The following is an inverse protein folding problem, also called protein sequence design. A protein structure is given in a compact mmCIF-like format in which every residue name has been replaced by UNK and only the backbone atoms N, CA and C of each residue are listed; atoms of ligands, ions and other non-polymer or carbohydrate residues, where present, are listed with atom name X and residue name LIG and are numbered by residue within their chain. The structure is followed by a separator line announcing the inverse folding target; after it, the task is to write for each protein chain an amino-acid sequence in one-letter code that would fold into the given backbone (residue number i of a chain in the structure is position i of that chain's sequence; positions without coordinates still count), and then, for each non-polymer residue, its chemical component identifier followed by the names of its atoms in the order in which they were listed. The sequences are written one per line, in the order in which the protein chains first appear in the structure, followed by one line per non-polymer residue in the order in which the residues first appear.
data_IF_977936053695
#
_entry.id   IF_977936053695
#
_cell.length_a   1.000
_cell.length_b   1.000
_cell.length_c   1.000
_cell.angle_alpha   90.00
_cell.angle_beta   90.00
_cell.angle_gamma   90.00
#
_symmetry.space_group_name_H-M   'P 1'
#
loop_
_entity.id
_entity.type
_entity.pdbx_description
1 polymer ?
#
# COMPACT_ATOMS: atom_id res chain seq x y z
N UNK A 1 -35.80 23.35 -0.11
CA UNK A 1 -34.66 23.82 -1.23
C UNK A 1 -33.76 23.18 -1.79
N UNK A 2 -33.85 22.36 -2.85
CA UNK A 2 -33.47 21.35 -3.52
C UNK A 2 -32.38 22.52 -4.69
N UNK A 3 -31.18 22.45 -3.81
CA UNK A 3 -30.46 23.49 -4.97
C UNK A 3 -29.90 22.22 -6.06
N UNK A 4 -30.77 23.01 -7.70
CA UNK A 4 -30.45 21.84 -9.12
C UNK A 4 -29.53 22.89 -9.60
N UNK A 5 -28.52 22.37 -10.31
CA UNK A 5 -27.91 22.64 -10.87
C UNK A 5 -26.37 22.27 -11.34
N UNK A 6 -25.30 22.28 -12.33
CA UNK A 6 -23.76 21.85 -12.31
C UNK A 6 -22.72 22.18 -11.01
N UNK A 7 -23.20 23.34 -9.84
CA UNK A 7 -22.44 23.35 -9.13
C UNK A 7 -22.28 22.55 -8.24
N UNK A 8 -23.52 22.26 -7.45
CA UNK A 8 -24.11 21.85 -6.39
C UNK A 8 -23.89 19.90 -6.96
N UNK A 9 -23.76 19.67 -8.00
CA UNK A 9 -24.02 18.38 -8.25
C UNK A 9 -22.48 18.49 -8.18
N UNK A 10 -21.47 18.79 -8.94
CA UNK A 10 -19.83 19.29 -8.95
C UNK A 10 -19.55 18.77 -7.25
N UNK A 11 -20.35 19.73 -6.53
CA UNK A 11 -19.54 19.32 -5.09
C UNK A 11 -20.40 18.45 -4.38
N UNK A 12 -21.18 17.79 -4.68
CA UNK A 12 -21.70 16.42 -4.27
C UNK A 12 -20.89 15.64 -4.60
N UNK A 13 -20.79 15.31 -5.93
CA UNK A 13 -19.63 14.69 -6.36
C UNK A 13 -18.40 14.67 -5.47
N UNK A 14 -17.70 15.51 -5.70
CA UNK A 14 -16.30 15.68 -4.76
C UNK A 14 -16.76 14.91 -3.33
N UNK A 15 -17.48 15.64 -2.42
CA UNK A 15 -17.88 15.09 -1.24
C UNK A 15 -17.99 13.57 -1.12
N UNK A 16 -18.67 12.85 -1.90
CA UNK A 16 -18.94 11.94 -1.78
C UNK A 16 -17.43 10.51 -2.70
N UNK A 17 -16.86 11.89 -3.21
CA UNK A 17 -15.42 10.66 -3.52
C UNK A 17 -14.73 10.64 -2.37
N UNK A 18 -14.74 11.99 -2.02
CA UNK A 18 -13.85 11.99 -0.68
C UNK A 18 -13.99 10.76 -0.08
N UNK A 19 -15.69 10.82 0.78
CA UNK A 19 -16.43 9.97 1.36
C UNK A 19 -15.82 8.96 1.42
N UNK A 20 -15.95 8.11 -0.10
CA UNK A 20 -15.51 6.76 -0.19
C UNK A 20 -14.08 6.70 -0.69
N UNK A 21 -13.25 7.71 -0.33
CA UNK A 21 -11.38 7.20 -0.42
C UNK A 21 -11.28 7.21 0.96
N UNK A 22 -12.03 7.47 1.50
CA UNK A 22 -11.78 7.37 3.13
C UNK A 22 -12.33 5.97 3.50
N UNK A 23 -13.59 5.48 3.31
CA UNK A 23 -14.62 4.34 3.39
C UNK A 23 -13.16 3.24 2.72
N UNK A 24 -12.90 3.37 1.04
CA UNK A 24 -12.17 2.15 0.65
C UNK A 24 -10.54 1.99 1.19
N UNK A 25 -9.96 3.01 1.74
CA UNK A 25 -8.36 2.92 2.67
C UNK A 25 -9.14 2.24 3.88
N UNK A 26 -9.74 2.50 4.79
CA UNK A 26 -10.34 1.99 5.76
C UNK A 26 -10.72 0.48 5.92
N UNK A 27 -11.58 0.25 5.02
CA UNK A 27 -12.30 -1.06 4.61
C UNK A 27 -11.19 -2.07 4.01
N UNK A 28 -10.57 -1.68 3.22
CA UNK A 28 -9.40 -2.20 2.67
C UNK A 28 -7.85 -2.67 3.32
N UNK A 29 -8.03 -1.22 4.54
CA UNK A 29 -6.90 -1.88 5.68
C UNK A 29 -7.13 -2.90 6.22
N UNK A 30 -8.43 -2.98 6.99
CA UNK A 30 -9.36 -3.64 7.52
C UNK A 30 -8.72 -5.65 7.44
N UNK A 31 -9.14 -5.02 5.67
CA UNK A 31 -9.02 -6.81 5.29
C UNK A 31 -8.08 -6.94 4.61
N UNK A 32 -6.59 -6.33 4.52
CA UNK A 32 -5.72 -7.27 4.40
C UNK A 32 -5.14 -7.43 5.77
N UNK A 33 -5.58 -6.31 6.80
CA UNK A 33 -5.07 -6.94 7.97
C UNK A 33 -5.31 -8.42 8.18
N UNK A 34 -6.68 -8.49 8.67
CA UNK A 34 -7.86 -10.10 8.52
C UNK A 34 -7.02 -11.07 7.52
N UNK A 35 -6.52 -10.77 5.90
CA UNK A 35 -5.97 -11.62 5.26
C UNK A 35 -4.82 -11.79 5.59
N UNK A 36 -3.77 -11.09 6.11
CA UNK A 36 -2.34 -11.47 6.78
C UNK A 36 -2.15 -11.90 7.60
N UNK A 37 -3.45 -11.60 8.64
CA UNK A 37 -3.61 -12.66 10.20
C UNK A 37 -3.48 -13.92 9.64
N UNK A 38 -4.73 -13.93 9.12
CA UNK A 38 -5.12 -15.48 8.69
C UNK A 38 -4.10 -16.12 7.86
N UNK A 39 -3.10 -15.77 7.31
CA UNK A 39 -2.02 -16.81 6.35
C UNK A 39 -0.70 -15.95 7.17
N UNK A 40 -0.54 -15.40 8.39
CA UNK A 40 0.41 -15.11 8.75
C UNK A 40 0.66 -15.97 10.27
N UNK A 41 -0.62 -16.16 10.87
CA UNK A 41 -1.69 -16.32 11.90
C UNK A 41 -0.52 -15.62 12.99
N UNK A 42 -0.49 -14.24 13.12
CA UNK A 42 0.95 -13.33 13.98
C UNK A 42 0.24 -12.35 13.79
N UNK A 43 -0.56 -11.79 15.33
CA UNK A 43 -1.51 -9.89 14.62
C UNK A 43 0.02 -9.01 14.73
N UNK A 44 1.14 -9.45 15.15
CA UNK A 44 1.70 -7.87 15.32
C UNK A 44 2.67 -8.34 13.96
N UNK A 45 2.78 -9.07 12.95
CA UNK A 45 3.26 -8.53 11.84
C UNK A 45 2.35 -8.55 11.10
N UNK A 46 0.80 -9.10 11.23
CA UNK A 46 -0.53 -8.11 10.42
C UNK A 46 -0.36 -6.91 10.43
N UNK A 47 -0.42 -6.82 11.78
CA UNK A 47 -0.22 -5.03 12.19
C UNK A 47 0.84 -4.35 11.30
N UNK A 48 2.24 -4.69 11.72
CA UNK A 48 3.16 -4.06 10.94
C UNK A 48 3.07 -3.69 9.63
N UNK A 49 2.64 -4.78 8.44
CA UNK A 49 2.05 -5.13 7.52
C UNK A 49 1.34 -3.38 7.03
N UNK A 50 0.78 -3.08 7.97
CA UNK A 50 -0.23 -1.95 7.49
C UNK A 50 0.52 -0.56 7.15
N UNK A 51 1.82 -0.06 7.81
CA UNK A 51 2.46 0.94 7.75
C UNK A 51 3.41 1.12 6.22
N UNK A 52 4.08 0.26 5.87
CA UNK A 52 4.50 -0.53 4.24
C UNK A 52 3.61 0.55 3.63
N UNK A 53 2.47 0.19 3.63
CA UNK A 53 1.31 0.05 2.33
C UNK A 53 0.32 1.40 2.45
N UNK A 54 0.50 1.95 3.29
CA UNK A 54 -0.37 3.22 3.85
C UNK A 54 0.46 4.31 3.54
N UNK A 55 1.55 4.09 3.84
CA UNK A 55 2.69 5.52 3.85
C UNK A 55 2.59 5.57 2.46
N UNK A 56 2.82 4.65 1.71
CA UNK A 56 3.08 4.90 0.55
C UNK A 56 1.59 5.72 -0.54
N UNK A 57 0.76 5.78 -0.15
CA UNK A 57 -0.46 5.65 -0.26
C UNK A 57 -0.95 7.12 -0.05
N UNK A 58 -0.59 7.59 1.82
CA UNK A 58 -0.84 8.83 1.81
C UNK A 58 -0.12 9.50 1.15
N UNK A 59 1.27 9.31 0.80
CA UNK A 59 2.28 9.81 0.15
C UNK A 59 2.15 9.90 -0.97
N UNK A 60 2.05 9.55 -1.83
CA UNK A 60 1.02 9.39 -3.33
C UNK A 60 -0.24 10.93 -3.30
N UNK A 61 -1.02 10.65 -2.55
CA UNK A 61 -2.15 11.41 -2.48
C UNK A 61 -1.95 12.58 -1.77
N UNK A 62 -0.97 13.15 -0.97
CA UNK A 62 -0.48 13.78 -0.50
C UNK A 62 0.26 15.20 -1.50
N UNK A 63 1.01 14.17 -2.41
CA UNK A 63 1.63 14.56 -3.41
C UNK A 63 0.74 15.50 -4.16
N UNK A 64 -0.26 14.85 -4.56
CA UNK A 64 -1.35 14.79 -5.64
C UNK A 64 -2.29 16.20 -4.94
N UNK A 65 -2.87 15.95 -3.27
CA UNK A 65 -3.25 17.01 -2.93
C UNK A 65 -2.79 18.71 -2.72
N UNK A 66 -1.46 18.28 -2.83
CA UNK A 66 -0.26 19.96 -2.59
C UNK A 66 -0.11 20.22 -4.18
N UNK A 67 -0.04 19.49 -4.93
CA UNK A 67 -0.11 19.63 -6.91
C UNK A 67 -1.52 20.44 -6.85
N UNK A 68 -2.40 20.76 -6.38
CA UNK A 68 -3.56 20.77 -6.38
C UNK A 68 -4.74 20.15 -7.42
N UNK A 69 -4.40 19.22 -8.04
CA UNK A 69 -4.78 18.42 -8.91
C UNK A 69 -6.45 17.95 -8.15
N UNK A 70 -7.53 17.95 -8.69
CA UNK A 70 -8.50 17.63 -8.20
C UNK A 70 -8.74 15.75 -8.24
N UNK A 71 -8.69 15.41 -7.08
CA UNK A 71 -9.14 13.81 -7.12
C UNK A 71 -10.55 13.56 -8.21
N UNK A 72 -10.53 12.98 -8.94
CA UNK A 72 -11.69 12.41 -10.11
C UNK A 72 -11.64 10.71 -9.90
N UNK A 73 -12.16 10.15 -10.31
CA UNK A 73 -12.76 8.63 -10.31
C UNK A 73 -11.60 7.99 -10.90
N UNK A 74 -10.53 8.56 -11.58
CA UNK A 74 -9.13 7.98 -11.73
C UNK A 74 -8.31 7.72 -10.63
N UNK A 75 -7.92 8.88 -10.10
CA UNK A 75 -7.18 8.90 -8.77
C UNK A 75 -8.27 7.47 -7.92
N UNK A 76 -9.31 7.64 -7.41
CA UNK A 76 -9.97 6.46 -6.70
C UNK A 76 -9.26 5.18 -6.67
N UNK A 77 -9.59 4.88 -7.96
CA UNK A 77 -9.33 3.90 -8.29
C UNK A 77 -7.95 3.29 -8.43
N UNK A 78 -6.80 3.75 -8.47
CA UNK A 78 -5.78 4.11 -8.39
C UNK A 78 -5.66 3.89 -6.42
N UNK A 79 -6.14 4.26 -6.04
CA UNK A 79 -6.01 4.00 -4.38
C UNK A 79 -5.99 2.72 -4.20
N UNK A 80 -7.16 2.13 -4.82
CA UNK A 80 -7.58 0.71 -4.65
C UNK A 80 -6.60 -0.39 -4.83
N UNK A 81 -6.45 -0.09 -6.32
CA UNK A 81 -5.78 -1.31 -6.90
C UNK A 81 -4.45 -0.94 -6.45
N UNK A 82 -3.74 -0.59 -6.18
CA UNK A 82 -2.26 -0.28 -5.55
C UNK A 82 -1.95 -0.58 -4.51
N UNK A 83 -2.65 -0.32 -3.38
CA UNK A 83 -2.89 -0.88 -2.13
C UNK A 83 -2.73 -2.39 -2.32
N UNK A 84 -4.01 -3.05 -3.20
CA UNK A 84 -4.04 -4.59 -3.66
C UNK A 84 -2.86 -5.21 -4.35
N UNK A 85 -1.64 -4.17 -4.77
CA UNK A 85 -0.57 -4.78 -5.60
C UNK A 85 0.94 -4.47 -4.72
N UNK A 86 0.76 -3.42 -3.43
CA UNK A 86 1.12 -3.26 -2.43
C UNK A 86 1.23 -4.18 -1.48
N UNK A 87 0.27 -4.83 -1.24
CA UNK A 87 0.04 -5.67 -0.18
C UNK A 87 0.71 -6.94 -0.25
N UNK A 88 0.95 -7.55 -1.57
CA UNK A 88 1.20 -8.60 -2.45
C UNK A 88 2.71 -8.74 -1.97
N UNK A 89 3.36 -7.62 -2.77
CA UNK A 89 4.29 -7.16 -2.55
C UNK A 89 5.38 -7.56 -0.83
N UNK A 90 4.30 -6.97 -0.16
CA UNK A 90 4.75 -7.28 1.58
C UNK A 90 4.22 -8.63 2.20
N UNK A 91 3.15 -9.20 1.36
CA UNK A 91 2.96 -10.54 2.32
C UNK A 91 4.14 -11.27 1.21
N UNK A 92 4.78 -11.41 0.50
CA UNK A 92 5.51 -12.13 -0.26
C UNK A 92 6.83 -12.10 0.92
N UNK A 93 7.34 -11.10 1.34
CA UNK A 93 8.19 -10.69 2.25
C UNK A 93 8.05 -11.55 3.60
N UNK A 94 6.70 -10.99 4.05
CA UNK A 94 6.57 -11.57 5.47
C UNK A 94 6.07 -12.54 5.36
N UNK A 95 5.95 -13.62 4.62
CA UNK A 95 6.06 -15.14 4.03
C UNK A 95 7.30 -15.70 4.12
N UNK A 96 8.32 -15.02 3.71
CA UNK A 96 9.70 -15.45 3.81
C UNK A 96 10.08 -15.34 5.06
N UNK A 97 9.72 -13.76 5.49
CA UNK A 97 10.70 -13.62 6.74
C UNK A 97 9.87 -14.91 7.97
N UNK A 98 8.80 -15.52 7.85
CA UNK A 98 8.25 -16.13 8.61
C UNK A 98 8.87 -17.60 8.84
N UNK A 99 9.09 -18.21 7.23
CA UNK A 99 9.73 -19.47 6.75
C UNK A 99 10.89 -19.30 7.43
N UNK A 100 11.48 -18.29 7.88
CA UNK A 100 13.18 -18.48 8.58
C UNK A 100 13.24 -17.96 9.80
N UNK A 101 12.06 -17.74 10.33
CA UNK A 101 11.97 -17.55 11.96
C UNK A 101 12.67 -18.42 12.73
N UNK A 102 12.26 -19.61 12.43
CA UNK A 102 12.95 -20.80 13.08
C UNK A 102 14.47 -20.64 12.93
N UNK A 103 15.40 -20.61 12.02
CA UNK A 103 16.84 -20.44 11.39
C UNK A 103 17.57 -20.15 12.28
N UNK A 104 17.49 -19.28 13.15
CA UNK A 104 18.19 -18.18 13.66
C UNK A 104 18.27 -16.63 13.61
N UNK A 105 19.80 -16.58 13.53
CA UNK A 105 19.98 -15.05 13.48
C UNK A 105 19.97 -15.00 11.83
N UNK A 106 19.77 -13.48 11.68
CA UNK A 106 19.70 -13.36 9.84
C UNK A 106 18.14 -13.10 9.26
N UNK A 107 17.12 -13.48 10.32
CA UNK A 107 16.03 -13.89 9.42
C UNK A 107 15.98 -12.81 8.33
N UNK A 108 16.05 -11.65 8.55
CA UNK A 108 15.50 -10.52 8.03
C UNK A 108 16.22 -10.48 6.70
N UNK A 109 17.76 -10.53 6.93
CA UNK A 109 18.48 -10.35 5.73
C UNK A 109 18.01 -12.06 4.14
N UNK A 110 17.97 -12.54 5.07
CA UNK A 110 17.45 -13.85 4.17
C UNK A 110 16.43 -13.74 3.70
N UNK A 111 15.41 -13.22 4.14
CA UNK A 111 13.92 -12.91 3.70
C UNK A 111 14.10 -12.16 2.36
N UNK A 112 15.07 -10.64 2.63
CA UNK A 112 15.28 -9.54 2.16
C UNK A 112 15.77 -10.34 0.59
N UNK A 113 17.11 -11.33 0.79
CA UNK A 113 17.72 -12.10 0.07
C UNK A 113 16.70 -12.89 -1.31
N UNK A 114 15.82 -13.30 -0.69
CA UNK A 114 14.77 -14.79 -0.94
C UNK A 114 13.71 -13.83 -2.31
N UNK A 115 13.27 -12.42 -1.13
CA UNK A 115 12.10 -12.03 -1.91
C UNK A 115 12.36 -10.09 -3.14
N UNK A 116 13.73 -9.86 -2.69
CA UNK A 116 14.27 -8.44 -3.66
C UNK A 116 14.13 -8.20 -5.02
N UNK A 117 14.43 -10.02 -5.39
CA UNK A 117 14.81 -9.91 -6.79
C UNK A 117 13.36 -9.85 -7.07
N UNK A 118 11.93 -10.95 -6.77
CA UNK A 118 10.64 -11.09 -7.32
C UNK A 118 10.16 -9.52 -7.11
N UNK A 119 10.21 -9.13 -6.12
CA UNK A 119 9.31 -7.66 -5.34
C UNK A 119 9.75 -6.76 -6.54
N UNK A 120 11.55 -6.57 -6.95
CA UNK A 120 11.93 -5.40 -7.65
C UNK A 120 11.38 -5.68 -9.20
N UNK A 121 10.95 -6.49 -9.76
CA UNK A 121 11.13 -6.92 -10.73
C UNK A 121 9.14 -6.67 -11.35
N UNK A 122 8.51 -7.36 -10.39
CA UNK A 122 6.84 -7.26 -10.22
C UNK A 122 6.47 -5.33 -10.41
N UNK A 123 7.43 -4.36 -9.33
CA UNK A 123 7.11 -3.57 -8.61
C UNK A 123 7.23 -2.65 -9.96
N UNK A 124 8.73 -2.50 -11.10
CA UNK A 124 9.44 -2.02 -11.74
C UNK A 124 8.46 -2.24 -13.58
N UNK A 125 7.93 -3.66 -13.50
CA UNK A 125 7.09 -4.22 -14.64
C UNK A 125 5.78 -3.27 -14.94
N UNK A 126 4.93 -3.42 -13.44
CA UNK A 126 4.09 -2.75 -13.39
C UNK A 126 4.04 -1.42 -13.60
N UNK A 127 5.04 -0.40 -12.67
CA UNK A 127 4.78 0.79 -12.50
C UNK A 127 5.45 1.07 -14.60
N UNK A 128 6.40 0.77 -14.56
CA UNK A 128 6.41 1.02 -16.18
C UNK A 128 5.20 0.52 -17.42
N UNK A 129 4.29 -0.19 -17.22
CA UNK A 129 3.16 -0.67 -17.66
C UNK A 129 1.80 0.76 -17.32
N UNK A 130 2.29 0.88 -16.41
CA UNK A 130 1.17 2.16 -16.05
C UNK A 130 1.70 3.31 -16.21
N UNK A 131 3.30 3.58 -16.86
CA UNK A 131 3.33 5.06 -17.91
C UNK A 131 3.07 4.79 -18.71
N UNK A 132 2.55 3.73 -20.15
CA UNK A 132 2.02 3.86 -21.02
C UNK A 132 0.65 4.85 -21.24
N UNK A 133 -0.12 4.83 -19.85
CA UNK A 133 -1.19 5.05 -19.78
C UNK A 133 -0.83 6.94 -20.51
N UNK A 134 -0.09 7.25 -19.82
CA UNK A 134 0.61 8.80 -19.71
C UNK A 134 0.10 9.50 -21.36
N UNK A 135 0.60 8.89 -22.21
CA UNK A 135 0.59 8.87 -23.63
C UNK A 135 -1.29 9.11 -23.92
N UNK A 136 -1.95 8.78 -23.59
CA UNK A 136 -3.45 8.64 -23.42
C UNK A 136 -4.14 9.67 -23.49
N UNK A 137 -4.86 9.94 -24.69
CA UNK A 137 -5.81 11.44 -24.90
C UNK A 137 -6.94 11.45 -23.51
N UNK A 138 -6.93 10.37 -22.78
CA UNK A 138 -8.37 10.16 -22.49
C UNK A 138 -7.25 10.90 -20.84
N UNK A 139 -7.41 12.14 -20.26
CA UNK A 139 -7.27 12.51 -18.92
C UNK A 139 -6.88 11.88 -17.83
N UNK A 140 -8.62 11.28 -17.52
CA UNK A 140 -8.18 10.35 -16.59
C UNK A 140 -7.60 9.20 -16.48
N UNK A 141 -7.29 8.63 -17.93
CA UNK A 141 -6.91 7.58 -17.91
C UNK A 141 -4.95 7.77 -17.48
N UNK A 142 -5.01 8.77 -18.08
CA UNK A 142 -3.16 9.21 -17.81
C UNK A 142 -3.27 9.90 -16.38
N UNK A 143 -3.88 10.24 -15.91
CA UNK A 143 -3.68 10.71 -14.63
C UNK A 143 -3.76 9.28 -13.83
N UNK A 144 -4.94 8.67 -13.63
CA UNK A 144 -4.83 7.06 -13.23
C UNK A 144 -3.08 6.23 -13.23
N UNK A 145 -2.74 5.74 -14.93
CA UNK A 145 -1.49 5.30 -14.89
C UNK A 145 -0.19 6.18 -13.91
N UNK A 146 0.06 8.14 -13.93
CA UNK A 146 0.69 8.42 -13.54
C UNK A 146 0.57 8.53 -11.83
N UNK A 147 -0.17 8.26 -11.62
CA UNK A 147 -0.58 8.19 -9.88
C UNK A 147 -0.44 6.65 -9.64
N UNK A 148 -0.37 5.49 -10.37
CA UNK A 148 -0.49 4.54 -10.17
C UNK A 148 1.02 4.21 -9.91
N UNK A 149 1.58 4.35 -11.50
CA UNK A 149 3.23 4.23 -11.34
C UNK A 149 4.01 4.89 -9.68
N UNK A 150 4.08 6.08 -9.36
CA UNK A 150 4.39 6.49 -8.52
C UNK A 150 4.01 6.35 -7.30
N UNK A 151 2.92 5.65 -7.40
CA UNK A 151 2.61 5.10 -5.75
C UNK A 151 3.25 3.57 -5.89
N UNK A 152 3.44 2.81 -6.99
CA UNK A 152 4.24 1.62 -6.88
C UNK A 152 5.30 1.84 -6.76
N UNK A 153 6.35 2.39 -7.15
CA UNK A 153 7.45 3.13 -6.67
C UNK A 153 7.56 3.63 -5.47
N UNK A 154 6.98 4.29 -5.01
CA UNK A 154 6.57 4.75 -2.91
C UNK A 154 6.59 3.20 -2.52
N UNK A 155 5.28 2.41 -3.01
CA UNK A 155 5.24 1.08 -2.39
C UNK A 155 6.61 0.06 -2.67
N UNK A 156 7.15 -0.10 -3.56
CA UNK A 156 8.75 -0.69 -3.83
C UNK A 156 9.80 -0.29 -2.62
N UNK A 157 9.96 1.01 -2.75
CA UNK A 157 10.44 1.62 -1.14
C UNK A 157 10.71 1.33 0.11
N UNK A 158 9.18 1.06 0.49
CA UNK A 158 8.42 0.62 1.64
C UNK A 158 8.45 -0.88 1.98
N UNK A 159 8.56 -1.36 1.17
CA UNK A 159 8.54 -2.79 0.94
C UNK A 159 10.16 -3.39 0.95
N UNK A 160 11.09 -2.76 0.31
CA UNK A 160 12.09 -3.34 0.22
C UNK A 160 13.27 -2.18 1.44
N UNK A 161 13.21 -1.06 1.81
CA UNK A 161 13.80 -0.61 2.90
C UNK A 161 12.71 -0.19 4.39
N UNK A 162 11.68 0.18 4.64
CA UNK A 162 10.67 0.08 5.11
C UNK A 162 10.49 -0.62 6.23
N UNK A 163 9.79 -2.15 5.15
CA UNK A 163 9.57 -2.95 6.19
C UNK A 163 10.80 -4.06 6.80
N UNK A 164 11.78 -4.31 5.78
CA UNK A 164 13.10 -4.88 6.72
C UNK A 164 13.50 -3.86 8.15
N UNK A 165 13.36 -2.66 8.19
CA UNK A 165 13.76 -2.02 9.09
C UNK A 165 12.74 -1.65 10.15
N UNK A 166 11.62 -2.49 9.75
CA UNK A 166 10.05 -2.38 10.84
C UNK A 166 10.27 -3.50 11.50
N UNK A 167 10.63 -4.61 10.58
CA UNK A 167 10.94 -5.79 11.44
C UNK A 167 11.83 -6.33 12.27
N UNK A 168 13.50 -5.28 11.90
CA UNK A 168 14.26 -5.86 12.72
C UNK A 168 14.19 -4.82 13.76
N UNK A 169 13.57 -3.70 14.07
CA UNK A 169 12.96 -3.33 15.36
C UNK A 169 11.90 -4.32 16.05
N UNK A 170 11.14 -4.57 15.47
CA UNK A 170 10.00 -5.59 16.05
C UNK A 170 10.79 -6.65 16.52
N UNK A 171 11.74 -7.48 15.75
CA UNK A 171 12.15 -8.67 16.32
C UNK A 171 13.13 -8.60 17.34
N UNK A 172 13.72 -7.28 17.57
CA UNK A 172 14.94 -7.11 18.26
C UNK A 172 14.08 -6.90 19.59
N UNK A 173 12.34 -6.81 19.70
CA UNK A 173 11.56 -6.70 21.12
C UNK A 173 12.01 -8.03 21.77
N UNK A 174 12.62 -7.47 23.04
CA UNK A 174 12.63 -8.82 23.84
C UNK A 174 11.16 -9.85 24.14
N UNK A 175 11.05 -10.94 23.94
CA UNK A 175 9.61 -11.45 24.13
C UNK A 175 9.90 -11.36 25.51
N UNK A 176 8.68 -10.48 26.30
CA UNK A 176 8.42 -10.37 27.27
C UNK A 176 7.88 -11.79 27.84
N UNK A 177 8.30 -12.96 28.28
CA UNK A 177 7.95 -14.07 28.66
C UNK A 177 6.65 -13.70 29.59
N UNK A 178 5.58 -13.66 29.39
CA UNK A 178 4.45 -13.85 30.34
C UNK A 178 4.52 -15.55 30.96
N UNK A 179 5.68 -14.97 31.75
CA UNK A 179 5.73 -16.06 33.16
C UNK A 179 5.00 -15.13 34.15
N UNK A 180 3.54 -15.55 33.95
CA UNK A 180 2.64 -15.28 35.52
C UNK A 180 1.32 -16.31 34.88
N UNK A 181 0.88 -16.76 35.54
CA UNK A 181 1.17 -17.68 37.16
C UNK A 181 0.11 -18.97 36.61
#
# INVERSE_FOLDING_TARGET
FSLTGYLPLRNAIRKELRRSLGLSLLLTSILVALAMWVALRDTGLAVLSILPNVIPIVFSFGLLGWSGVPIDLGSMMTASIALGIAVDDTFHMLVAYQRQKTSGDDVVDRALKQTYFPILSTSLICGAGMLVFLACDFIAAARFGGLLATMLMAALFGDLVLLPALLMIAGNRPKVEDQHE
#
